data_IF_342612743449
#
_entry.id   IF_342612743449
#
_cell.length_a   1.000
_cell.length_b   1.000
_cell.length_c   1.000
_cell.angle_alpha   90.00
_cell.angle_beta   90.00
_cell.angle_gamma   90.00
#
_symmetry.space_group_name_H-M   'P 1'
#
loop_
_entity.id
_entity.type
_entity.pdbx_description
1 polymer ?
#
# COMPACT_ATOMS: atom_id res chain seq x y z
N UNK A 1 3.34 16.23 -1.13
CA UNK A 1 4.07 15.53 -0.24
C UNK A 1 5.54 15.36 -0.56
N UNK A 2 6.54 15.47 -1.05
CA UNK A 2 7.51 15.54 -1.24
C UNK A 2 8.13 17.11 -1.01
N UNK A 3 7.87 17.85 -0.97
CA UNK A 3 7.89 19.34 -0.86
C UNK A 3 8.06 19.74 0.54
N UNK A 4 7.00 19.38 1.28
CA UNK A 4 6.64 19.37 3.28
C UNK A 4 7.78 18.26 3.58
N UNK A 5 8.35 17.23 2.96
CA UNK A 5 9.38 16.32 3.55
C UNK A 5 10.85 17.15 3.37
N UNK A 6 11.05 17.57 1.91
CA UNK A 6 12.25 18.06 2.03
C UNK A 6 11.90 19.84 2.74
N UNK A 7 11.18 20.28 3.44
CA UNK A 7 11.02 21.69 3.68
C UNK A 7 11.02 21.00 5.85
N UNK A 8 10.91 19.75 6.01
CA UNK A 8 10.95 19.70 7.81
C UNK A 8 11.44 18.38 7.95
N UNK A 9 11.87 16.88 7.26
CA UNK A 9 12.44 16.09 7.65
C UNK A 9 14.34 16.64 7.69
N UNK A 10 14.47 16.36 8.87
CA UNK A 10 16.03 16.49 9.44
C UNK A 10 16.90 15.25 9.91
N UNK A 11 17.85 15.49 9.25
CA UNK A 11 19.31 14.24 9.18
C UNK A 11 19.33 14.10 10.56
N UNK A 12 19.09 12.76 11.04
CA UNK A 12 19.11 12.09 12.22
C UNK A 12 19.84 10.42 12.40
N UNK A 13 20.09 9.90 13.43
CA UNK A 13 20.66 8.74 13.10
C UNK A 13 18.93 7.89 13.22
N UNK A 14 19.20 6.45 12.54
CA UNK A 14 18.65 5.68 12.14
C UNK A 14 18.30 4.96 14.00
N UNK A 15 17.12 4.61 13.92
CA UNK A 15 16.71 3.93 15.26
C UNK A 15 16.56 2.38 14.23
N UNK A 16 17.05 1.14 14.94
CA UNK A 16 16.81 -0.03 14.37
C UNK A 16 15.59 -0.52 14.87
N UNK A 17 15.06 -1.73 13.89
CA UNK A 17 13.45 -1.99 13.71
C UNK A 17 12.70 -1.17 13.66
N UNK A 18 12.83 -0.09 13.00
CA UNK A 18 11.48 0.98 12.54
C UNK A 18 11.53 1.43 11.26
N UNK A 19 10.44 1.54 10.80
CA UNK A 19 9.47 1.73 9.51
C UNK A 19 8.72 3.31 9.52
N UNK A 20 8.84 3.50 8.62
CA UNK A 20 7.75 4.89 8.10
C UNK A 20 6.66 3.84 6.69
N UNK A 21 5.01 4.23 7.69
CA UNK A 21 4.26 4.04 6.20
C UNK A 21 3.91 5.17 5.42
N UNK A 22 3.73 5.54 4.52
CA UNK A 22 3.24 6.32 3.40
C UNK A 22 2.95 6.67 2.50
N UNK A 23 1.83 7.69 2.34
CA UNK A 23 0.26 7.73 1.64
C UNK A 23 -1.01 6.79 2.66
N UNK A 24 -0.88 7.18 3.90
CA UNK A 24 -2.17 6.68 4.30
C UNK A 24 -2.87 8.33 4.13
N UNK A 25 -3.77 8.01 3.06
CA UNK A 25 -4.81 9.06 3.09
C UNK A 25 -6.40 9.05 3.41
N UNK A 26 -6.74 9.50 4.42
CA UNK A 26 -7.94 9.47 4.58
C UNK A 26 -9.10 9.57 3.72
N UNK A 27 -8.92 9.89 2.68
CA UNK A 27 -10.01 9.23 1.61
C UNK A 27 -10.49 8.07 1.21
N UNK A 28 -9.10 7.18 1.85
CA UNK A 28 -9.74 5.24 1.27
C UNK A 28 -10.30 4.84 2.60
N UNK A 29 -11.05 4.20 2.26
CA UNK A 29 -12.10 3.10 3.24
C UNK A 29 -11.39 2.17 4.25
N UNK A 30 -11.73 2.12 5.55
CA UNK A 30 -10.93 1.51 6.29
C UNK A 30 -8.95 1.81 6.28
N UNK A 31 -8.50 2.83 6.01
CA UNK A 31 -7.61 2.55 5.74
C UNK A 31 -6.51 2.77 7.35
N UNK A 32 -7.10 2.57 8.44
CA UNK A 32 -6.63 3.34 9.75
C UNK A 32 -6.33 1.41 9.79
N UNK A 33 -7.39 0.31 9.51
CA UNK A 33 -7.70 -0.80 10.18
C UNK A 33 -6.60 -1.98 8.97
N UNK A 34 -6.10 -1.16 7.90
CA UNK A 34 -5.09 -1.56 6.96
C UNK A 34 -3.91 -1.28 7.66
N UNK A 35 -3.75 0.09 7.84
CA UNK A 35 -2.44 0.65 8.88
C UNK A 35 -2.19 -0.06 10.11
N UNK A 36 -2.98 -0.75 10.78
CA UNK A 36 -3.04 -1.56 11.64
C UNK A 36 -2.62 -3.37 11.63
N UNK A 37 -3.40 -3.41 10.53
CA UNK A 37 -2.91 -4.77 10.29
C UNK A 37 -1.48 -5.24 9.78
N UNK A 38 -1.02 -3.92 8.92
CA UNK A 38 0.18 -3.97 8.42
C UNK A 38 1.56 -3.89 9.67
N UNK A 39 1.15 -2.94 10.64
CA UNK A 39 1.76 -2.92 11.70
C UNK A 39 1.96 -3.97 12.40
N UNK A 40 0.54 -4.83 12.54
CA UNK A 40 0.60 -6.05 13.83
C UNK A 40 1.49 -6.94 12.84
N UNK A 41 1.19 -7.17 11.51
CA UNK A 41 2.23 -8.32 10.99
C UNK A 41 3.99 -7.72 10.62
N UNK A 42 4.04 -6.99 10.60
CA UNK A 42 5.64 -6.47 10.47
C UNK A 42 6.14 -6.33 12.11
N UNK A 43 5.23 -5.90 13.24
CA UNK A 43 5.53 -6.54 14.54
C UNK A 43 6.02 -8.08 14.98
N UNK A 44 4.89 -8.84 14.34
CA UNK A 44 5.12 -10.38 14.69
C UNK A 44 6.09 -11.06 13.61
N UNK A 45 6.21 -10.38 12.53
CA UNK A 45 7.02 -10.98 11.78
C UNK A 45 8.46 -10.79 11.78
N UNK A 46 8.80 -9.89 12.24
CA UNK A 46 10.22 -9.24 11.96
C UNK A 46 10.70 -8.25 13.29
N UNK A 47 9.43 -8.35 14.02
CA UNK A 47 9.88 -7.50 15.53
C UNK A 47 10.14 -5.67 15.46
N UNK A 48 9.31 -5.30 13.85
CA UNK A 48 9.66 -3.80 13.78
C UNK A 48 8.62 -2.89 14.03
N UNK A 49 8.91 -1.65 14.48
CA UNK A 49 7.92 -0.75 14.77
C UNK A 49 7.29 0.67 13.89
N UNK A 50 6.07 0.58 13.27
CA UNK A 50 5.86 1.82 13.10
C UNK A 50 6.42 3.33 13.69
N UNK A 51 7.05 4.34 12.76
CA UNK A 51 7.09 5.34 13.59
C UNK A 51 6.20 6.72 13.13
N UNK A 52 5.58 6.50 12.29
CA UNK A 52 4.86 7.36 11.36
C UNK A 52 3.96 6.71 10.35
N UNK A 53 2.59 7.08 10.66
CA UNK A 53 1.72 6.89 9.42
C UNK A 53 1.18 7.83 8.42
N UNK A 54 2.02 8.61 7.73
CA UNK A 54 2.05 9.66 7.10
C UNK A 54 1.20 9.71 5.86
N UNK A 55 -0.14 10.61 5.81
CA UNK A 55 -0.63 12.01 6.65
C UNK A 55 -0.92 11.44 7.81
N UNK A 56 -1.95 10.49 7.93
CA UNK A 56 -2.91 10.35 8.80
C UNK A 56 -1.68 10.07 10.21
N UNK A 57 -2.82 10.62 10.98
CA UNK A 57 -2.50 10.98 12.61
C UNK A 57 -0.98 10.89 13.10
N UNK A 58 -0.13 12.07 12.05
CA UNK A 58 0.92 11.89 11.98
C UNK A 58 1.20 13.65 12.64
N UNK A 59 1.85 13.68 13.48
CA UNK A 59 2.53 14.96 14.26
C UNK A 59 3.84 15.86 13.41
N UNK A 60 3.94 17.22 13.31
CA UNK A 60 5.09 17.65 12.65
C UNK A 60 5.90 17.05 13.43
N UNK A 61 6.42 16.66 14.50
CA UNK A 61 7.56 16.42 15.25
C UNK A 61 7.81 14.77 15.11
N UNK A 62 6.80 13.84 14.42
CA UNK A 62 7.15 12.87 13.88
C UNK A 62 7.52 12.86 12.50
N UNK A 63 7.35 13.97 11.68
CA UNK A 63 7.83 14.13 10.03
C UNK A 63 8.82 14.63 10.22
N UNK A 64 9.47 15.24 11.37
CA UNK A 64 10.77 16.03 11.46
C UNK A 64 11.89 14.85 11.90
N UNK A 65 11.62 14.05 12.47
CA UNK A 65 12.06 12.62 12.32
C UNK A 65 12.09 11.69 11.87
N UNK A 66 11.47 12.01 10.68
CA UNK A 66 11.16 10.59 9.59
C UNK A 66 12.38 9.71 9.34
N UNK A 67 13.43 10.66 9.36
CA UNK A 67 14.94 10.03 8.96
C UNK A 67 15.34 8.92 9.71
N UNK A 68 14.52 8.87 10.84
CA UNK A 68 15.44 8.11 11.99
C UNK A 68 14.52 6.02 11.59
N UNK A 69 13.62 6.10 10.75
CA UNK A 69 13.06 5.00 10.38
C UNK A 69 14.10 4.44 9.27
N UNK A 70 14.14 2.89 9.42
CA UNK A 70 15.68 2.31 8.21
C UNK A 70 14.98 2.01 6.56
N UNK A 71 13.68 2.21 6.99
CA UNK A 71 12.74 1.63 5.71
C UNK A 71 11.73 2.54 5.64
N UNK A 72 11.03 2.61 4.49
CA UNK A 72 9.31 3.19 4.43
C UNK A 72 8.88 2.38 3.55
N UNK A 73 7.32 2.46 3.54
CA UNK A 73 6.90 1.47 3.36
C UNK A 73 5.69 2.72 2.42
N UNK A 74 5.62 2.41 1.20
CA UNK A 74 4.80 3.09 0.01
C UNK A 74 3.05 2.63 -0.31
N UNK A 75 2.33 2.98 -0.08
CA UNK A 75 0.62 2.49 0.28
C UNK A 75 0.55 3.22 -1.53
N UNK A 76 1.01 4.51 -1.54
CA UNK A 76 -0.14 5.01 -2.88
C UNK A 76 1.60 5.68 -3.54
N UNK A 77 1.17 6.14 -4.93
CA UNK A 77 2.00 6.41 -5.82
C UNK A 77 2.48 7.92 -5.56
N UNK A 78 1.24 8.91 -5.06
CA UNK A 78 1.30 9.85 -4.57
C UNK A 78 3.05 9.88 -3.35
N UNK A 79 2.75 8.91 -2.89
CA UNK A 79 4.02 9.14 -1.58
C UNK A 79 4.94 8.48 -2.33
N UNK A 80 5.46 8.27 -3.60
CA UNK A 80 6.74 7.77 -4.03
C UNK A 80 7.61 9.12 -4.52
N UNK A 81 7.41 9.93 -4.65
CA UNK A 81 8.31 11.13 -4.52
C UNK A 81 9.42 11.46 -3.38
N UNK A 82 8.45 11.39 -2.42
CA UNK A 82 9.20 11.90 -0.95
C UNK A 82 9.58 10.29 -0.51
N UNK A 83 9.53 9.32 -0.68
CA UNK A 83 10.49 7.88 -0.12
C UNK A 83 11.51 7.96 -1.07
N UNK A 84 11.72 8.53 -2.27
CA UNK A 84 12.79 8.42 -3.67
C UNK A 84 13.67 9.77 -3.10
N UNK A 85 13.18 10.62 -2.41
CA UNK A 85 13.96 11.78 -2.19
C UNK A 85 14.89 11.11 -0.77
N UNK A 86 13.69 10.62 0.37
CA UNK A 86 14.51 9.98 1.54
C UNK A 86 15.53 9.07 1.33
N UNK A 87 15.53 8.05 0.15
CA UNK A 87 16.63 7.03 0.10
C UNK A 87 17.91 7.67 -0.95
N UNK A 88 17.43 9.19 -1.10
CA UNK A 88 18.72 9.53 -2.01
C UNK A 88 19.29 10.76 -1.20
N UNK A 89 18.35 11.15 -0.09
CA UNK A 89 18.86 12.38 0.95
C UNK A 89 19.62 11.61 2.16
N UNK A 90 19.28 10.47 2.91
CA UNK A 90 19.41 9.91 3.90
C UNK A 90 19.44 8.53 3.66
N UNK A 91 19.63 7.81 2.16
CA UNK A 91 20.04 6.16 2.15
C UNK A 91 18.36 5.08 3.09
N UNK A 92 17.61 5.58 2.83
CA UNK A 92 16.27 5.74 3.34
C UNK A 92 15.55 4.30 2.84
N UNK A 93 15.44 3.17 2.34
CA UNK A 93 14.75 2.45 1.19
C UNK A 93 13.63 2.45 1.38
N UNK A 94 12.80 1.81 0.04
CA UNK A 94 11.50 2.31 0.32
C UNK A 94 11.10 0.75 -0.23
N UNK A 95 9.76 0.13 0.16
CA UNK A 95 8.80 -1.17 -0.69
C UNK A 95 7.76 -0.36 -0.92
N UNK A 96 7.20 -0.16 -2.20
CA UNK A 96 5.72 -0.32 -2.45
C UNK A 96 5.09 -1.05 -2.68
N UNK A 97 3.73 -1.17 -1.75
CA UNK A 97 2.67 -2.31 -2.01
C UNK A 97 1.23 -1.89 -2.29
N UNK A 98 0.22 -1.61 -2.49
CA UNK A 98 -1.01 -1.64 -2.76
C UNK A 98 -1.76 -2.39 -1.66
N UNK A 99 -1.47 -3.35 -0.73
CA UNK A 99 -1.57 -3.90 0.44
C UNK A 99 -3.28 -4.95 0.42
N UNK A 100 -3.39 -4.82 -0.83
CA UNK A 100 -5.09 -6.01 -1.40
C UNK A 100 -4.46 -7.13 -1.39
N UNK A 101 -5.09 -8.38 -0.44
CA UNK A 101 -4.57 -9.71 -0.91
C UNK A 101 -4.00 -10.25 -0.05
N UNK A 102 -3.81 -11.67 -0.15
CA UNK A 102 -2.88 -12.69 0.77
C UNK A 102 -1.60 -12.45 -0.09
N UNK A 103 -1.53 -12.41 -1.65
CA UNK A 103 -0.72 -12.31 -2.53
C UNK A 103 0.61 -11.14 -2.09
N UNK A 104 -0.22 -9.65 -2.27
CA UNK A 104 0.85 -8.57 -1.65
C UNK A 104 0.96 -8.67 -0.70
N UNK A 105 0.46 -9.08 -0.09
CA UNK A 105 1.11 -8.97 1.63
C UNK A 105 2.39 -10.09 1.91
N UNK A 106 1.76 -11.21 0.89
CA UNK A 106 3.10 -12.06 0.83
C UNK A 106 4.61 -11.58 0.55
N UNK A 107 4.12 -10.25 -1.12
CA UNK A 107 5.07 -9.87 -1.46
C UNK A 107 5.97 -8.63 -1.12
N UNK A 108 5.02 -8.04 0.08
CA UNK A 108 5.74 -6.81 0.74
C UNK A 108 6.65 -7.69 1.69
N UNK A 109 5.94 -8.82 2.33
CA UNK A 109 6.89 -9.57 3.03
C UNK A 109 8.08 -9.81 3.04
N UNK A 110 7.76 -10.16 1.54
CA UNK A 110 9.03 -10.99 0.80
C UNK A 110 10.49 -9.75 0.83
N UNK A 111 9.67 -8.44 0.30
CA UNK A 111 10.61 -7.27 0.00
C UNK A 111 10.92 -6.39 1.05
N UNK A 112 10.44 -6.57 2.39
CA UNK A 112 10.87 -6.29 3.56
C UNK A 112 11.94 -7.24 3.97
N UNK A 113 12.03 -7.99 3.89
CA UNK A 113 13.06 -9.37 4.54
C UNK A 113 14.09 -9.11 3.56
N UNK A 114 13.75 -8.50 2.52
CA UNK A 114 15.36 -8.50 1.55
C UNK A 114 15.56 -7.13 2.02
N UNK A 115 15.05 -6.12 1.83
CA UNK A 115 15.70 -4.84 2.68
C UNK A 115 15.88 -4.65 3.73
N UNK A 116 15.34 -5.18 4.66
CA UNK A 116 15.69 -5.16 6.12
C UNK A 116 17.13 -6.69 6.02
N UNK A 117 17.16 -7.51 5.44
CA UNK A 117 18.45 -8.89 5.40
C UNK A 117 17.83 -9.86 6.30
N UNK A 118 16.72 -9.71 6.79
CA UNK A 118 15.81 -10.53 8.45
C UNK A 118 14.94 -11.39 7.66
N UNK A 119 15.02 -13.06 7.54
CA UNK A 119 13.86 -13.73 7.41
C UNK A 119 12.78 -13.77 8.66
N UNK A 120 11.25 -13.61 7.98
CA UNK A 120 10.63 -13.66 8.53
C UNK A 120 10.15 -14.58 9.83
N UNK A 121 9.50 -14.54 11.53
CA UNK A 121 9.90 -15.66 11.86
C UNK A 121 9.05 -16.25 11.97
N UNK A 122 8.16 -16.51 11.15
CA UNK A 122 6.60 -17.40 10.89
C UNK A 122 6.96 -18.00 9.41
N UNK A 123 7.13 -19.09 9.33
CA UNK A 123 7.08 -20.20 7.90
C UNK A 123 5.31 -20.07 7.27
N UNK A 124 4.42 -19.81 8.44
CA UNK A 124 3.50 -19.67 8.06
C UNK A 124 2.99 -19.53 7.34
N UNK A 125 3.28 -18.18 6.34
CA UNK A 125 2.39 -17.90 5.26
C UNK A 125 2.07 -18.47 3.97
N UNK A 126 2.79 -19.33 4.07
CA UNK A 126 2.70 -21.29 2.98
C UNK A 126 1.37 -21.42 3.46
N UNK A 127 0.96 -21.26 4.20
CA UNK A 127 -0.21 -22.52 4.76
C UNK A 127 -1.77 -21.41 4.59
N UNK A 128 -1.39 -20.22 4.19
CA UNK A 128 -2.89 -19.48 4.08
C UNK A 128 -3.52 -19.98 2.85
N UNK A 129 -4.50 -21.05 2.90
CA UNK A 129 -5.43 -21.18 1.67
C UNK A 129 -5.50 -19.84 0.71
N UNK A 130 -5.79 -19.88 -0.71
CA UNK A 130 -6.50 -19.34 -0.95
C UNK A 130 -7.82 -19.09 -0.86
N UNK A 131 -8.77 -17.68 -0.56
CA UNK A 131 -9.84 -17.59 -0.08
C UNK A 131 -10.80 -18.15 -1.82
N UNK A 132 -11.84 -19.02 -1.67
CA UNK A 132 -12.68 -18.77 -2.83
C UNK A 132 -13.59 -18.19 -2.55
N UNK A 133 -14.01 -17.09 -3.82
CA UNK A 133 -15.50 -16.88 -3.44
C UNK A 133 -16.60 -17.42 -3.73
N UNK A 134 -17.61 -17.57 -2.78
CA UNK A 134 -18.88 -18.08 -2.77
C UNK A 134 -19.82 -18.13 -4.76
N UNK A 135 -19.23 -16.98 -5.32
CA UNK A 135 -19.95 -16.60 -6.71
C UNK A 135 -18.71 -15.99 -7.36
N UNK A 136 -18.38 -16.75 -7.86
CA UNK A 136 -17.36 -16.38 -9.17
C UNK A 136 -18.04 -15.93 -10.23
N UNK A 137 -19.22 -15.61 -10.31
CA UNK A 137 -20.15 -15.31 -11.34
C UNK A 137 -20.59 -13.81 -11.39
N UNK A 138 -20.63 -13.22 -10.15
CA UNK A 138 -20.83 -12.05 -9.75
C UNK A 138 -20.40 -10.90 -10.61
N UNK A 139 -21.31 -10.38 -10.77
CA UNK A 139 -20.51 -8.67 -11.33
C UNK A 139 -20.45 -7.78 -10.67
N UNK A 140 -19.14 -7.48 -10.58
CA UNK A 140 -18.45 -6.49 -9.05
C UNK A 140 -17.98 -4.87 -9.82
N UNK A 141 -18.33 -3.77 -9.76
CA UNK A 141 -17.53 -2.60 -10.19
C UNK A 141 -17.08 -1.79 -9.02
N UNK A 142 -15.88 -1.72 -8.93
CA UNK A 142 -14.99 -1.21 -8.18
C UNK A 142 -14.51 0.20 -8.61
N UNK A 143 -15.21 0.96 -7.39
CA UNK A 143 -15.11 2.66 -8.03
C UNK A 143 -13.48 3.25 -6.75
N UNK A 144 -12.91 4.04 -7.10
CA UNK A 144 -11.93 4.11 -5.96
C UNK A 144 -10.59 5.21 -6.87
N UNK A 145 -9.29 5.65 -5.84
CA UNK A 145 -8.53 5.91 -6.24
C UNK A 145 -7.75 4.72 -7.21
N UNK A 146 -6.77 5.53 -7.77
CA UNK A 146 -6.31 3.82 -8.64
C UNK A 146 -5.42 2.93 -8.07
N UNK A 147 -4.65 3.17 -7.03
CA UNK A 147 -4.07 2.21 -5.98
C UNK A 147 -5.07 1.57 -5.59
N UNK A 148 -6.14 1.63 -4.84
CA UNK A 148 -7.18 0.70 -4.38
C UNK A 148 -7.93 -0.07 -5.26
N UNK A 149 -8.28 0.53 -6.57
CA UNK A 149 -8.86 -0.14 -7.90
C UNK A 149 -7.99 -1.24 -8.42
N UNK A 150 -6.65 -0.85 -8.34
CA UNK A 150 -5.40 -1.64 -8.86
C UNK A 150 -5.72 -3.14 -7.70
N UNK A 151 -5.53 -2.68 -6.78
CA UNK A 151 -5.21 -4.01 -5.23
C UNK A 151 -6.15 -4.37 -5.58
N UNK A 152 -7.83 -3.94 -5.45
CA UNK A 152 -9.05 -4.91 -5.04
C UNK A 152 -8.86 -5.60 -6.60
N UNK A 153 -8.84 -5.04 -7.63
CA UNK A 153 -9.06 -5.73 -8.68
C UNK A 153 -8.40 -6.79 -9.05
N UNK A 154 -6.75 -6.87 -8.58
CA UNK A 154 -6.03 -8.22 -8.53
C UNK A 154 -6.55 -9.21 -8.10
N UNK A 155 -6.63 -8.56 -6.55
CA UNK A 155 -7.06 -9.74 -5.77
C UNK A 155 -8.55 -10.60 -5.79
N UNK A 156 -9.27 -9.70 -6.37
CA UNK A 156 -10.85 -10.66 -7.12
C UNK A 156 -10.05 -11.47 -8.25
N UNK A 157 -9.68 -10.69 -8.63
CA UNK A 157 -9.64 -11.71 -10.66
C UNK A 157 -8.55 -12.82 -10.16
N UNK A 158 -7.35 -12.54 -9.30
CA UNK A 158 -6.44 -13.48 -9.33
C UNK A 158 -6.26 -14.56 -8.14
N UNK A 159 -6.68 -14.15 -7.45
CA UNK A 159 -6.88 -14.87 -5.79
C UNK A 159 -8.42 -15.42 -5.92
N UNK A 160 -9.32 -14.84 -5.69
CA UNK A 160 -10.37 -15.34 -5.55
C UNK A 160 -11.20 -15.64 -7.33
N UNK A 161 -10.21 -15.70 -8.16
CA UNK A 161 -11.02 -16.20 -9.83
C UNK A 161 -12.49 -15.77 -10.22
N UNK A 162 -12.14 -14.58 -9.66
CA UNK A 162 -13.72 -13.92 -10.33
C UNK A 162 -13.40 -13.59 -11.65
N UNK A 163 -14.58 -13.63 -12.62
CA UNK A 163 -14.64 -13.16 -14.20
C UNK A 163 -15.29 -12.49 -14.37
N UNK A 164 -16.45 -11.44 -13.57
CA UNK A 164 -17.14 -10.14 -13.88
C UNK A 164 -16.68 -8.84 -13.03
N UNK A 165 -15.11 -8.78 -13.50
CA UNK A 165 -14.68 -7.78 -12.47
C UNK A 165 -14.34 -6.61 -13.10
N UNK A 166 -14.93 -5.24 -13.12
CA UNK A 166 -14.36 -4.34 -13.60
C UNK A 166 -14.23 -2.76 -12.34
N UNK A 167 -12.93 -2.31 -13.02
CA UNK A 167 -12.21 -1.14 -11.91
C UNK A 167 -12.74 0.29 -12.83
N UNK A 168 -12.55 1.02 -12.22
CA UNK A 168 -12.64 2.71 -12.66
C UNK A 168 -12.03 3.46 -11.71
N UNK A 169 -11.17 4.28 -11.93
CA UNK A 169 -10.25 5.22 -10.96
C UNK A 169 -10.62 6.73 -11.10
N UNK A 170 -11.04 7.51 -10.05
CA UNK A 170 -11.44 8.95 -10.68
C UNK A 170 -10.25 9.54 -10.74
N UNK A 171 -9.03 9.14 -10.59
CA UNK A 171 -7.85 9.85 -11.07
C UNK A 171 -6.63 8.80 -11.54
N UNK A 172 -6.08 8.61 -12.82
CA UNK A 172 -5.21 8.00 -13.22
C UNK A 172 -3.57 9.18 -13.67
N UNK A 173 -2.46 8.41 -12.39
CA UNK A 173 -1.31 8.93 -12.63
C UNK A 173 -0.28 8.31 -13.67
N UNK A 174 -0.93 7.39 -14.06
CA UNK A 174 -0.13 6.31 -14.77
C UNK A 174 -1.19 5.35 -16.10
N UNK A 175 -0.54 5.33 -17.41
CA UNK A 175 -1.52 4.79 -18.34
C UNK A 175 -1.55 3.18 -17.64
N UNK A 176 -2.48 2.57 -17.01
CA UNK A 176 -2.78 1.15 -16.39
C UNK A 176 -3.91 1.01 -17.74
N UNK A 177 -3.56 0.12 -18.43
CA UNK A 177 -4.59 -0.83 -19.27
C UNK A 177 -5.34 -1.22 -18.68
N UNK A 178 -5.76 -1.72 -17.31
CA UNK A 178 -6.16 -2.78 -16.59
C UNK A 178 -7.63 -1.55 -15.98
N UNK A 179 -7.51 -0.56 -15.82
CA UNK A 179 -8.18 0.83 -15.42
C UNK A 179 -8.71 1.82 -15.97
N UNK A 180 -9.95 1.48 -16.18
CA UNK A 180 -10.23 3.33 -16.63
C UNK A 180 -10.38 4.24 -15.81
N UNK A 181 -10.22 5.40 -16.38
CA UNK A 181 -10.33 6.41 -16.03
C UNK A 181 -12.12 7.00 -15.78
N UNK A 182 -11.98 7.55 -14.49
CA UNK A 182 -13.79 7.87 -14.04
C UNK A 182 -14.53 8.39 -15.45
N UNK A 183 -15.36 8.23 -16.10
CA UNK A 183 -15.88 8.61 -17.23
C UNK A 183 -17.29 8.72 -17.10
N UNK A 184 -18.63 9.74 -16.81
CA UNK A 184 -19.90 9.08 -16.92
C UNK A 184 -20.21 8.07 -17.69
N UNK A 185 -20.14 8.35 -19.15
CA UNK A 185 -20.31 7.82 -20.02
C UNK A 185 -19.87 6.07 -20.33
N UNK A 186 -19.16 6.17 -19.36
CA UNK A 186 -18.31 4.37 -19.41
C UNK A 186 -18.87 4.05 -18.38
N UNK A 187 -19.37 4.63 -17.07
CA UNK A 187 -20.18 3.77 -16.26
C UNK A 187 -21.52 3.44 -16.85
N UNK A 188 -22.19 4.15 -17.41
CA UNK A 188 -23.55 4.19 -17.82
C UNK A 188 -23.48 2.75 -18.98
N UNK A 189 -22.60 2.31 -20.01
CA UNK A 189 -22.00 1.71 -20.85
C UNK A 189 -21.81 0.41 -19.85
N UNK A 190 -20.63 0.43 -19.16
CA UNK A 190 -20.82 -0.70 -17.95
C UNK A 190 -21.80 -1.25 -16.74
N UNK A 191 -23.13 -0.49 -16.20
CA UNK A 191 -24.01 -0.68 -15.80
C UNK A 191 -25.02 -1.41 -16.51
N UNK A 192 -24.79 -0.72 -17.65
CA UNK A 192 -25.94 -1.34 -18.92
C UNK A 192 -25.52 -3.54 -18.95
N UNK A 193 -24.47 -3.59 -19.21
CA UNK A 193 -23.90 -4.19 -19.66
C UNK A 193 -23.79 -5.79 -17.98
N UNK A 194 -24.00 -4.83 -16.94
CA UNK A 194 -24.43 -6.10 -15.66
C UNK A 194 -25.25 -5.81 -15.74
#
# INVERSE_FOLDING_TARGET
>A
MELFFKTYVEACLQKPRSYNILGCCADEYLIENDIKEIQRTLSEMFDYHCRMSYPLNTSLREIRFAAEAEFNIVLRQEALPAAIWMKERFNIPYVFSDCYGIQEMKKLLKEVSEVIRVSPRCAQLDSVNALSAHDKEKHVLILGNQNSANGLLRCLTEELEMHNVYAMAFSTTTHNKSIQPYKEEILEKQLNTI
#
